data_IF_612760369256
#
_entry.id   IF_612760369256
#
_cell.length_a   1.000
_cell.length_b   1.000
_cell.length_c   1.000
_cell.angle_alpha   90.00
_cell.angle_beta   90.00
_cell.angle_gamma   90.00
#
_symmetry.space_group_name_H-M   'P 1'
#
loop_
_entity.id
_entity.type
_entity.pdbx_description
1 polymer ?
#
# COMPACT_ATOMS: atom_id res chain seq x y z
N UNK A 1 -5.45 18.70 -15.08
CA UNK A 1 -4.41 19.98 -14.83
C UNK A 1 -3.26 19.31 -13.74
N UNK A 2 -2.14 20.61 -14.38
CA UNK A 2 -0.90 20.48 -13.76
C UNK A 2 -0.73 19.95 -12.38
N UNK A 3 -0.22 19.60 -10.97
CA UNK A 3 -0.51 19.56 -9.45
C UNK A 3 0.05 21.02 -9.10
N UNK A 4 0.95 21.46 -9.73
CA UNK A 4 1.95 22.94 -9.57
C UNK A 4 0.53 24.33 -9.12
N UNK A 5 -0.99 23.99 -10.17
CA UNK A 5 -1.53 24.61 -10.13
C UNK A 5 -2.53 25.11 -8.59
N UNK A 6 -2.39 23.76 -8.12
CA UNK A 6 -3.26 23.48 -6.76
C UNK A 6 -2.30 24.08 -5.70
N UNK A 7 -1.26 24.83 -5.56
CA UNK A 7 0.01 25.04 -4.40
C UNK A 7 -0.52 26.44 -4.17
N UNK A 8 -1.54 27.37 -4.50
CA UNK A 8 -1.87 28.45 -3.51
C UNK A 8 -2.97 27.75 -2.89
N UNK A 9 -3.36 26.90 -2.53
CA UNK A 9 -4.55 26.38 -2.24
C UNK A 9 -4.28 25.33 -0.84
N UNK A 10 -2.77 25.08 -0.75
CA UNK A 10 -2.19 23.91 -0.04
C UNK A 10 -1.03 23.97 0.93
N UNK A 11 -0.88 24.06 2.18
CA UNK A 11 0.43 24.22 2.70
C UNK A 11 1.64 23.12 1.87
N UNK A 12 0.99 21.99 1.64
CA UNK A 12 2.11 20.83 0.91
C UNK A 12 1.51 20.14 -0.15
N UNK A 13 1.94 19.55 -1.05
CA UNK A 13 1.63 18.96 -2.17
C UNK A 13 2.78 18.42 -2.80
N UNK A 14 2.51 16.88 -3.35
CA UNK A 14 3.34 15.95 -3.96
C UNK A 14 2.90 14.64 -4.42
N UNK A 15 3.53 13.88 -4.64
CA UNK A 15 3.45 12.49 -4.93
C UNK A 15 4.11 11.69 -3.81
N UNK A 16 3.69 10.23 -3.50
CA UNK A 16 3.66 9.36 -2.73
C UNK A 16 3.79 7.76 -2.99
N UNK A 17 4.69 6.99 -2.94
CA UNK A 17 4.15 5.76 -3.36
C UNK A 17 4.75 5.24 -4.14
N UNK A 18 4.70 4.38 -4.87
CA UNK A 18 5.01 3.79 -6.44
C UNK A 18 5.60 4.85 -7.56
N UNK A 19 5.04 5.69 -7.36
CA UNK A 19 4.92 6.91 -8.71
C UNK A 19 6.61 7.96 -7.93
N UNK A 20 6.48 8.15 -7.33
CA UNK A 20 7.66 9.12 -6.13
C UNK A 20 9.07 7.92 -6.41
N UNK A 21 9.07 7.11 -6.31
CA UNK A 21 10.28 6.28 -6.50
C UNK A 21 10.42 5.52 -8.04
N UNK A 22 9.68 6.14 -9.03
CA UNK A 22 9.48 6.00 -10.17
C UNK A 22 9.83 4.22 -10.26
N UNK A 23 8.78 3.85 -9.44
CA UNK A 23 8.50 2.20 -9.61
C UNK A 23 7.08 1.74 -9.96
N UNK A 24 6.67 3.20 -10.41
CA UNK A 24 5.16 3.24 -11.13
C UNK A 24 4.71 1.92 -12.00
N UNK A 25 3.97 1.01 -12.56
CA UNK A 25 3.62 0.54 -13.17
C UNK A 25 2.19 0.49 -13.52
N UNK A 26 2.42 1.17 -14.91
CA UNK A 26 1.17 1.73 -15.73
C UNK A 26 -0.17 0.70 -15.62
N UNK A 27 -1.20 1.26 -15.75
CA UNK A 27 -2.34 0.19 -15.61
C UNK A 27 -2.60 -0.47 -14.80
N UNK A 28 -1.45 -0.38 -13.32
CA UNK A 28 -1.84 -1.30 -12.59
C UNK A 28 -1.56 -0.70 -11.07
N UNK A 29 -0.67 0.42 -10.96
CA UNK A 29 -0.66 0.87 -10.25
C UNK A 29 -1.27 2.51 -9.77
N UNK A 30 -1.87 2.92 -8.37
CA UNK A 30 -2.68 3.84 -8.73
C UNK A 30 -1.55 5.14 -8.18
N UNK A 31 -1.63 6.17 -8.89
CA UNK A 31 -0.52 7.35 -8.34
C UNK A 31 -1.24 8.43 -7.60
N UNK A 32 -0.66 7.95 -6.07
CA UNK A 32 -1.23 8.62 -5.03
C UNK A 32 -0.28 10.27 -4.91
N UNK A 33 -1.12 11.28 -4.40
CA UNK A 33 -1.20 12.26 -4.07
C UNK A 33 -1.16 12.28 -2.98
N UNK A 34 -0.20 13.76 -2.00
CA UNK A 34 -0.76 14.14 -1.13
C UNK A 34 -1.48 15.60 -1.69
N UNK A 35 -2.10 16.81 -0.12
CA UNK A 35 -2.50 17.51 -0.16
C UNK A 35 -2.47 17.68 1.56
N UNK A 36 -1.94 18.83 2.01
CA UNK A 36 -1.79 19.85 3.22
C UNK A 36 -2.44 20.69 3.07
N UNK A 37 -3.53 20.12 3.39
CA UNK A 37 -4.49 21.58 3.58
C UNK A 37 -6.10 21.60 4.57
N UNK A 38 -6.75 22.06 5.10
CA UNK A 38 -8.08 22.23 5.92
C UNK A 38 -9.19 22.20 4.63
N UNK A 39 -8.94 22.71 3.11
CA UNK A 39 -9.95 23.05 2.32
C UNK A 39 -9.73 21.49 1.61
N UNK A 40 -11.36 20.75 1.93
CA UNK A 40 -11.40 19.41 1.52
C UNK A 40 -12.11 19.64 -0.08
N UNK A 41 -12.18 20.83 -1.04
CA UNK A 41 -12.51 20.69 -2.04
C UNK A 41 -11.23 20.11 -2.86
N UNK A 42 -9.94 20.31 -2.42
CA UNK A 42 -8.72 19.93 -3.17
C UNK A 42 -9.41 18.24 -3.49
N UNK A 43 -9.67 17.55 -2.96
CA UNK A 43 -10.03 16.41 -2.40
C UNK A 43 -10.35 15.67 -4.15
N UNK A 44 -11.56 16.39 -4.09
CA UNK A 44 -12.52 16.42 -5.63
C UNK A 44 -11.58 16.69 -6.81
N UNK A 45 -11.34 17.82 -6.59
CA UNK A 45 -9.90 18.66 -7.61
C UNK A 45 -8.95 17.78 -8.10
N UNK A 46 -7.95 16.98 -7.14
CA UNK A 46 -7.42 16.07 -7.60
C UNK A 46 -8.03 14.44 -8.11
N UNK A 47 -9.04 14.01 -7.39
CA UNK A 47 -9.75 12.39 -8.09
C UNK A 47 -10.26 13.18 -8.73
N UNK A 48 -10.99 14.00 -9.42
CA UNK A 48 -11.44 14.45 -11.06
C UNK A 48 -10.31 14.42 -11.93
N UNK A 49 -9.28 14.55 -11.72
CA UNK A 49 -8.02 14.45 -12.50
C UNK A 49 -7.39 12.09 -12.71
N UNK A 50 -8.31 11.93 -12.10
CA UNK A 50 -7.63 10.24 -11.72
C UNK A 50 -6.31 9.90 -10.92
N UNK A 51 -6.43 11.43 -9.97
CA UNK A 51 -5.24 10.58 -9.16
C UNK A 51 -6.34 9.96 -7.61
N UNK A 52 -5.33 9.02 -6.74
CA UNK A 52 -5.48 8.65 -6.05
C UNK A 52 -5.04 9.78 -4.41
N UNK A 53 -6.24 10.66 -3.66
CA UNK A 53 -5.58 12.29 -3.33
C UNK A 53 -5.73 11.28 -2.02
N UNK A 54 -4.69 11.61 -1.27
CA UNK A 54 -4.42 11.87 0.72
C UNK A 54 -4.88 13.78 1.23
N UNK A 55 -5.83 13.96 1.21
CA UNK A 55 -6.25 15.50 1.84
C UNK A 55 -6.42 15.44 3.24
N UNK A 56 -5.33 15.92 3.89
CA UNK A 56 -5.27 15.66 5.67
C UNK A 56 -4.86 17.65 5.88
N UNK A 57 -5.30 18.14 7.16
CA UNK A 57 -4.99 19.13 8.01
C UNK A 57 -3.55 18.82 8.17
N UNK A 58 -2.73 19.63 8.69
CA UNK A 58 -1.28 19.87 9.48
C UNK A 58 -1.98 19.18 10.94
N UNK A 59 -2.66 19.40 11.56
CA UNK A 59 -2.94 18.98 12.60
C UNK A 59 -3.25 17.57 12.57
N UNK A 60 -4.13 17.12 11.51
CA UNK A 60 -4.28 15.86 11.09
C UNK A 60 -3.20 14.82 10.59
N UNK A 61 -2.37 15.74 9.93
CA UNK A 61 -1.00 15.22 9.74
C UNK A 61 0.13 14.86 10.72
N UNK A 62 0.09 16.14 11.59
CA UNK A 62 0.80 15.68 13.12
C UNK A 62 0.22 14.52 14.29
N UNK A 63 -1.04 14.32 14.09
CA UNK A 63 -1.90 13.56 14.79
C UNK A 63 -1.37 12.27 14.10
N UNK A 64 -1.39 11.68 12.77
CA UNK A 64 -0.96 10.55 12.19
C UNK A 64 0.45 9.81 12.53
N UNK A 65 1.42 11.07 12.66
CA UNK A 65 2.81 11.08 12.75
C UNK A 65 3.33 10.90 14.31
N UNK A 66 2.47 11.01 15.00
CA UNK A 66 2.47 11.24 17.27
C UNK A 66 1.74 9.59 17.12
N UNK A 67 0.62 9.52 16.63
CA UNK A 67 0.10 8.28 17.05
C UNK A 67 1.45 6.73 15.97
N UNK A 68 1.60 6.89 15.47
CA UNK A 68 2.96 6.06 14.64
C UNK A 68 1.77 5.60 13.46
N UNK A 69 0.81 6.38 12.54
CA UNK A 69 0.15 5.64 11.57
C UNK A 69 0.95 5.62 10.26
N UNK A 70 1.42 4.56 9.85
CA UNK A 70 2.72 4.24 8.41
C UNK A 70 2.20 5.09 7.37
N UNK A 71 1.05 6.28 7.05
CA UNK A 71 0.61 6.89 6.44
C UNK A 71 1.86 7.93 6.49
N UNK A 72 1.75 8.32 7.64
CA UNK A 72 2.55 9.39 7.80
C UNK A 72 4.34 9.00 7.20
N UNK A 73 4.72 7.55 7.94
CA UNK A 73 6.29 7.40 7.41
C UNK A 73 5.83 7.41 5.82
N UNK A 74 4.79 6.97 5.29
CA UNK A 74 4.92 6.41 3.58
C UNK A 74 5.28 8.58 3.05
N UNK A 75 4.37 9.42 3.70
CA UNK A 75 4.66 11.05 3.18
C UNK A 75 5.92 11.48 3.39
N UNK A 76 6.44 11.06 4.15
CA UNK A 76 7.90 11.70 4.97
C UNK A 76 9.12 11.11 4.23
N UNK A 77 9.09 9.61 4.33
CA UNK A 77 9.70 9.19 3.34
C UNK A 77 10.44 8.39 1.95
N UNK A 78 9.31 8.70 1.78
CA UNK A 78 8.64 7.98 0.34
C UNK A 78 7.89 8.72 -0.46
N UNK A 79 8.22 10.27 -0.19
CA UNK A 79 7.93 11.27 -1.18
C UNK A 79 8.39 12.29 -1.68
N UNK A 80 7.39 12.82 -3.13
CA UNK A 80 8.43 13.58 -3.77
C UNK A 80 7.51 15.36 -3.97
N UNK A 81 7.78 15.95 -3.27
CA UNK A 81 7.11 17.59 -3.00
C UNK A 81 7.42 18.26 -4.30
N UNK A 82 6.05 18.46 -4.52
CA UNK A 82 5.58 19.45 -6.06
C UNK A 82 5.87 21.30 -5.35
N UNK A 83 5.45 21.15 -3.89
CA UNK A 83 5.52 22.58 -3.47
C UNK A 83 5.24 22.22 -1.91
N UNK A 84 5.60 23.62 -1.27
CA UNK A 84 5.39 23.56 0.25
C UNK A 84 6.42 22.29 0.88
N UNK A 85 6.51 22.67 2.25
CA UNK A 85 7.35 21.66 2.69
C UNK A 85 6.31 20.59 4.02
N UNK A 86 6.66 19.32 4.18
CA UNK A 86 6.27 18.31 5.24
C UNK A 86 6.53 18.79 6.55
N UNK A 87 5.90 19.21 7.45
CA UNK A 87 6.21 19.22 9.17
C UNK A 87 6.16 18.31 9.94
N UNK A 88 6.25 17.75 9.64
CA UNK A 88 6.27 16.38 10.73
C UNK A 88 7.22 15.72 11.04
N UNK A 89 7.42 15.07 12.11
CA UNK A 89 8.61 14.14 12.72
C UNK A 89 7.02 12.43 12.99
N UNK A 90 7.55 11.28 12.65
CA UNK A 90 7.38 10.67 12.49
C UNK A 90 7.77 9.35 13.69
N UNK A 91 7.10 9.42 15.10
CA UNK A 91 6.96 8.15 15.94
C UNK A 91 6.98 6.77 15.72
N UNK A 92 7.43 5.70 15.54
CA UNK A 92 7.31 4.66 15.97
C UNK A 92 6.38 4.23 16.94
N UNK A 93 5.44 3.53 17.04
CA UNK A 93 4.26 2.59 18.18
C UNK A 93 4.04 1.48 17.73
N UNK A 94 3.79 1.07 18.73
CA UNK A 94 2.97 -0.68 18.64
C UNK A 94 1.80 -0.53 17.62
N UNK A 95 1.35 0.65 17.66
CA UNK A 95 0.07 0.86 16.90
C UNK A 95 0.70 0.62 15.14
N UNK A 96 1.91 1.37 14.98
CA UNK A 96 2.24 1.17 13.82
C UNK A 96 2.62 0.02 13.22
N UNK A 97 3.09 -0.91 13.68
CA UNK A 97 3.55 -2.54 13.20
C UNK A 97 1.65 -3.18 13.12
N UNK A 98 0.69 -2.86 14.46
CA UNK A 98 -0.63 -3.10 14.58
C UNK A 98 -1.07 -3.04 13.03
N UNK A 99 -1.15 -1.72 12.69
CA UNK A 99 -1.48 -1.22 11.58
C UNK A 99 -1.14 -1.67 10.21
N UNK A 100 0.10 -1.99 9.76
CA UNK A 100 0.61 -3.07 9.29
C UNK A 100 -0.08 -4.29 8.83
N UNK A 101 -0.22 -4.63 10.31
CA UNK A 101 -0.69 -6.09 10.61
C UNK A 101 -2.12 -6.39 10.04
N UNK A 102 -2.88 -5.40 10.11
CA UNK A 102 -4.20 -5.33 10.02
C UNK A 102 -4.56 -5.30 8.45
N UNK A 103 -3.71 -4.43 7.96
CA UNK A 103 -3.98 -4.37 6.27
C UNK A 103 -3.43 -5.56 5.48
N UNK A 104 -2.72 -6.33 5.81
CA UNK A 104 -2.68 -7.58 5.55
C UNK A 104 -3.91 -9.14 5.09
N UNK A 105 -4.52 -8.68 5.94
CA UNK A 105 -5.76 -9.67 5.61
C UNK A 105 -7.23 -9.02 4.25
N UNK A 106 -6.70 -7.61 5.13
CA UNK A 106 -7.52 -6.44 4.09
C UNK A 106 -7.66 -6.47 2.86
N UNK A 107 -6.37 -6.51 2.15
CA UNK A 107 -5.92 -6.55 1.01
C UNK A 107 -5.99 -7.64 0.80
N UNK A 108 -6.31 -8.85 1.17
CA UNK A 108 -5.95 -10.55 0.84
C UNK A 108 -7.63 -10.76 0.55
N UNK A 109 -8.38 -9.85 1.31
CA UNK A 109 -9.93 -9.95 0.76
C UNK A 109 -10.14 -9.26 -0.07
N UNK A 110 -9.99 -8.35 -0.30
CA UNK A 110 -9.93 -6.96 -1.61
C UNK A 110 -9.28 -7.62 -3.01
N UNK A 111 -8.09 -8.27 -3.21
CA UNK A 111 -7.27 -9.58 -3.68
C UNK A 111 -8.44 -10.65 -4.62
N UNK A 112 -9.53 -11.52 -3.52
CA UNK A 112 -10.32 -12.14 -3.84
C UNK A 112 -11.74 -11.50 -4.14
N UNK A 113 -12.43 -10.92 -4.12
CA UNK A 113 -13.16 -9.94 -4.32
C UNK A 113 -13.23 -9.24 -5.44
N UNK A 114 -11.92 -8.66 -5.62
CA UNK A 114 -11.71 -7.98 -6.83
C UNK A 114 -11.47 -9.19 -7.96
N UNK A 115 -11.08 -10.59 -7.80
CA UNK A 115 -11.18 -11.67 -8.94
C UNK A 115 -12.34 -11.99 -8.68
N UNK A 116 -13.17 -12.11 -7.86
CA UNK A 116 -14.63 -13.03 -8.04
C UNK A 116 -15.21 -11.92 -9.17
N UNK A 117 -14.87 -10.34 -9.28
CA UNK A 117 -15.87 -9.62 -10.24
C UNK A 117 -14.83 -9.36 -11.49
N UNK A 118 -14.12 -10.21 -11.73
CA UNK A 118 -13.52 -10.15 -12.81
C UNK A 118 -12.67 -8.61 -13.05
N UNK A 119 -12.47 -7.86 -11.87
CA UNK A 119 -10.92 -7.26 -11.64
C UNK A 119 -9.79 -7.47 -11.51
N UNK A 120 -9.23 -7.94 -12.68
CA UNK A 120 -7.90 -8.26 -12.76
C UNK A 120 -6.69 -7.31 -11.93
N UNK A 121 -7.10 -6.28 -12.29
CA UNK A 121 -6.15 -4.77 -12.25
C UNK A 121 -6.21 -5.21 -10.36
N UNK A 122 -7.50 -5.10 -10.02
CA UNK A 122 -7.50 -4.81 -8.44
C UNK A 122 -7.21 -5.75 -7.51
N UNK A 123 -7.33 -7.06 -8.34
CA UNK A 123 -7.03 -8.16 -7.34
C UNK A 123 -5.43 -8.56 -7.79
N UNK A 124 -4.69 -8.18 -8.57
CA UNK A 124 -3.21 -7.79 -9.01
C UNK A 124 -2.54 -7.49 -7.91
N UNK A 125 -2.96 -6.08 -7.56
CA UNK A 125 -2.62 -5.05 -6.90
C UNK A 125 -2.70 -4.97 -5.42
N UNK A 126 -4.02 -5.80 -5.49
CA UNK A 126 -4.09 -6.18 -3.58
C UNK A 126 -3.76 -7.71 -3.30
N UNK A 127 -3.30 -8.56 -4.22
CA UNK A 127 -2.65 -9.45 -3.28
C UNK A 127 -0.94 -9.39 -3.29
N UNK A 128 -0.42 -7.78 -4.52
CA UNK A 128 0.92 -7.65 -3.99
C UNK A 128 0.74 -6.74 -2.81
N UNK A 129 0.02 -5.89 -2.30
CA UNK A 129 -0.08 -4.47 -0.99
C UNK A 129 -0.45 -5.71 -0.14
N UNK A 130 -1.19 -6.44 -0.02
CA UNK A 130 -1.12 -8.25 1.10
C UNK A 130 0.31 -8.36 1.51
N UNK A 131 1.21 -9.26 0.50
CA UNK A 131 2.32 -9.38 0.95
C UNK A 131 3.54 -8.47 1.50
N UNK A 132 3.25 -7.12 0.49
CA UNK A 132 3.79 -6.35 0.86
C UNK A 132 3.33 -5.77 2.29
N UNK A 133 2.34 -5.84 2.76
CA UNK A 133 2.03 -5.30 4.11
C UNK A 133 2.87 -7.14 5.32
N UNK A 134 3.06 -7.59 5.01
CA UNK A 134 3.78 -9.04 5.70
C UNK A 134 5.02 -8.86 6.10
N UNK A 135 5.90 -8.26 4.54
CA UNK A 135 7.42 -8.37 4.93
C UNK A 135 7.27 -7.01 5.74
N UNK A 136 6.43 -5.44 5.75
CA UNK A 136 6.47 -4.27 6.50
C UNK A 136 6.47 -4.90 7.69
N UNK A 137 4.99 -5.51 8.14
CA UNK A 137 4.96 -6.02 9.47
C UNK A 137 5.80 -6.47 9.88
N UNK A 138 6.32 -7.66 9.32
CA UNK A 138 7.58 -8.36 9.50
C UNK A 138 8.82 -7.70 10.25
N UNK A 139 9.44 -6.67 9.47
CA UNK A 139 10.66 -5.93 9.59
C UNK A 139 10.11 -4.45 10.88
N UNK A 140 9.00 -4.11 11.04
CA UNK A 140 8.74 -3.25 11.59
C UNK A 140 8.71 -3.71 13.21
N UNK A 141 8.42 -4.86 13.32
CA UNK A 141 8.98 -5.84 14.70
C UNK A 141 10.27 -6.04 14.83
N UNK A 142 11.47 -5.60 14.30
CA UNK A 142 12.75 -5.84 14.48
C UNK A 142 13.63 -4.51 14.12
N UNK A 143 13.02 -3.91 13.38
CA UNK A 143 13.43 -2.61 12.69
C UNK A 143 12.76 -1.13 12.80
N UNK A 144 13.27 -0.71 13.23
CA UNK A 144 12.50 1.11 13.18
C UNK A 144 12.38 1.47 11.60
N UNK A 145 13.30 0.83 11.00
CA UNK A 145 13.15 1.28 9.30
C UNK A 145 12.07 0.46 8.87
N UNK A 146 10.87 0.76 7.79
CA UNK A 146 9.53 -0.04 7.28
C UNK A 146 9.95 0.00 5.78
N UNK A 147 10.24 -1.17 5.14
CA UNK A 147 10.71 -1.48 3.88
C UNK A 147 9.98 -0.22 2.90
N UNK A 148 10.03 0.22 1.69
CA UNK A 148 9.14 0.97 0.89
C UNK A 148 9.71 0.58 -0.52
N UNK A 149 10.84 0.48 -1.19
CA UNK A 149 11.16 0.39 -1.95
C UNK A 149 10.94 -1.18 -2.32
N UNK A 150 11.05 -1.58 -3.73
CA UNK A 150 10.59 -3.16 -4.11
C UNK A 150 12.16 -3.23 -3.79
N UNK A 151 13.25 -2.78 -4.04
CA UNK A 151 14.61 -3.31 -3.63
C UNK A 151 14.39 -3.74 -1.90
N UNK A 152 14.31 -2.82 -1.01
CA UNK A 152 14.01 -2.97 0.16
C UNK A 152 13.37 -3.65 1.11
N UNK A 153 11.88 -3.96 -0.12
CA UNK A 153 11.11 -5.56 0.10
C UNK A 153 11.81 -6.78 0.19
N UNK A 154 12.31 -6.99 -1.59
CA UNK A 154 13.04 -8.00 -1.91
C UNK A 154 13.97 -8.19 -0.77
N UNK A 155 15.21 -7.60 -0.30
CA UNK A 155 15.83 -7.89 0.92
C UNK A 155 15.46 -8.37 1.95
N UNK A 156 14.54 -7.27 2.64
CA UNK A 156 13.72 -7.74 4.02
C UNK A 156 13.12 -9.04 3.75
N UNK A 157 12.32 -9.24 2.87
CA UNK A 157 11.45 -10.46 2.43
C UNK A 157 13.02 -11.48 2.90
N UNK A 158 13.87 -11.03 2.23
CA UNK A 158 14.91 -12.65 2.26
C UNK A 158 15.34 -12.83 3.39
N UNK A 159 16.29 -11.32 4.56
CA UNK A 159 16.53 -11.17 5.55
C UNK A 159 15.32 -11.98 6.83
N UNK A 160 13.93 -11.83 6.10
CA UNK A 160 13.48 -12.46 7.30
C UNK A 160 12.68 -14.07 7.68
N UNK A 161 13.38 -14.74 6.20
CA UNK A 161 13.01 -16.12 5.75
C UNK A 161 11.84 -16.56 5.43
N UNK A 162 10.97 -15.38 5.10
CA UNK A 162 9.71 -15.89 3.97
C UNK A 162 9.45 -16.43 2.93
N UNK A 163 8.65 -16.41 2.77
CA UNK A 163 8.35 -17.00 1.56
C UNK A 163 8.57 -15.82 0.01
N UNK A 164 9.53 -15.66 -0.11
CA UNK A 164 9.80 -14.66 -1.04
C UNK A 164 9.60 -14.85 -2.73
N UNK A 165 9.56 -16.50 -3.16
CA UNK A 165 9.28 -16.49 -4.57
C UNK A 165 7.82 -16.39 -4.61
N UNK A 166 6.87 -16.75 -3.60
CA UNK A 166 5.72 -15.90 -3.67
C UNK A 166 5.68 -14.15 -3.77
N UNK A 167 6.17 -13.55 -3.57
CA UNK A 167 6.12 -11.99 -3.88
C UNK A 167 7.51 -11.74 -4.88
N UNK A 168 8.10 -12.54 -5.53
CA UNK A 168 8.60 -12.14 -6.58
C UNK A 168 7.63 -12.78 -8.17
N UNK A 169 7.05 -13.56 -7.44
CA UNK A 169 5.93 -13.81 -8.84
C UNK A 169 4.82 -13.13 -8.89
N UNK A 170 4.61 -12.62 -8.02
CA UNK A 170 3.36 -11.10 -7.72
C UNK A 170 3.97 -10.07 -8.52
N UNK A 171 4.89 -9.50 -8.14
CA UNK A 171 6.19 -8.54 -8.65
C UNK A 171 6.15 -8.76 -10.76
N UNK A 172 6.92 -10.19 -10.74
CA UNK A 172 6.66 -10.53 -12.19
C UNK A 172 5.60 -10.27 -12.79
N UNK A 173 4.23 -10.70 -12.23
CA UNK A 173 2.73 -10.38 -12.98
C UNK A 173 2.79 -9.12 -13.18
N UNK A 174 2.85 -8.16 -11.96
CA UNK A 174 2.66 -6.80 -12.18
C UNK A 174 4.03 -6.38 -13.39
N UNK A 175 4.77 -6.62 -13.53
CA UNK A 175 5.98 -5.98 -14.76
C UNK A 175 5.51 -6.56 -15.67
N UNK A 176 4.66 -7.66 -15.96
CA UNK A 176 4.26 -8.18 -17.32
C UNK A 176 2.64 -8.52 -17.32
N UNK A 177 2.04 -6.98 -16.44
CA UNK A 177 0.61 -7.03 -16.97
C UNK A 177 -0.32 -8.37 -17.05
N UNK A 178 0.41 -8.80 -16.36
CA UNK A 178 -0.55 -11.02 -16.47
C UNK A 178 -1.56 -10.25 -15.27
N UNK A 179 -2.76 -11.30 -15.80
CA UNK A 179 -3.65 -11.50 -14.87
C UNK A 179 -3.23 -12.23 -13.54
N UNK A 180 -4.03 -12.59 -12.52
CA UNK A 180 -3.58 -12.99 -11.40
C UNK A 180 -4.57 -14.42 -11.42
N UNK A 181 -4.04 -15.14 -11.22
CA UNK A 181 -4.94 -16.49 -10.78
C UNK A 181 -5.37 -16.91 -9.27
N UNK A 182 -6.82 -17.73 -9.51
CA UNK A 182 -7.66 -17.80 -8.28
C UNK A 182 -6.25 -18.92 -7.57
N UNK A 183 -5.21 -19.48 -8.55
CA UNK A 183 -4.32 -20.79 -7.53
C UNK A 183 -3.03 -19.90 -6.88
N UNK A 184 -3.11 -18.45 -7.67
CA UNK A 184 -1.62 -17.38 -7.39
C UNK A 184 -2.55 -16.81 -6.17
N UNK A 185 -3.57 -16.78 -6.09
CA UNK A 185 -4.02 -15.68 -4.74
C UNK A 185 -4.63 -17.12 -3.83
N UNK A 186 -4.33 -18.29 -4.08
CA UNK A 186 -4.59 -19.35 -2.61
C UNK A 186 -3.07 -19.72 -2.57
N UNK A 187 -2.29 -19.78 -3.67
CA UNK A 187 -0.69 -20.09 -2.80
C UNK A 187 -0.18 -18.55 -1.46
N UNK A 188 -0.63 -17.80 -1.92
CA UNK A 188 -0.86 -16.06 -1.47
C UNK A 188 -1.51 -16.62 0.13
N UNK A 189 -2.46 -16.75 0.01
CA UNK A 189 -3.55 -16.99 1.11
C UNK A 189 -2.74 -18.05 2.42
N UNK A 190 -2.20 -19.21 1.55
CA UNK A 190 -1.30 -20.32 2.31
C UNK A 190 -0.22 -19.79 2.89
N UNK A 191 0.45 -18.82 2.22
CA UNK A 191 1.68 -18.16 3.04
C UNK A 191 1.04 -17.18 4.17
N UNK A 192 0.20 -16.51 3.75
CA UNK A 192 -0.31 -15.73 5.05
C UNK A 192 -1.15 -15.46 6.66
N UNK A 193 -1.62 -17.08 6.12
CA UNK A 193 -2.03 -18.16 7.28
C UNK A 193 -1.17 -18.16 8.11
N UNK A 194 -0.20 -18.64 7.66
CA UNK A 194 0.90 -19.04 8.82
C UNK A 194 1.53 -18.04 10.19
N UNK A 195 1.23 -16.44 9.38
CA UNK A 195 1.54 -15.27 9.75
C UNK A 195 0.59 -14.78 10.66
N UNK A 196 -1.17 -14.44 10.24
CA UNK A 196 -1.89 -14.15 10.75
C UNK A 196 -2.92 -14.56 10.56
N UNK A 197 -4.00 -14.19 11.82
CA UNK A 197 -5.71 -14.90 11.29
C UNK A 197 -6.62 -14.73 10.27
N UNK A 198 -6.87 -15.63 9.36
CA UNK A 198 -7.50 -15.04 8.44
C UNK A 198 -9.09 -15.00 8.90
N UNK A 199 -9.96 -14.14 9.00
CA UNK A 199 -11.32 -14.01 8.93
C UNK A 199 -12.29 -14.78 8.41
N UNK A 200 -11.80 -15.33 6.55
CA UNK A 200 -12.59 -16.17 6.33
C UNK A 200 -12.01 -16.80 5.66
N UNK A 201 -12.41 -18.01 4.38
CA UNK A 201 -12.03 -19.51 4.17
C UNK A 201 -11.17 -19.09 2.87
N UNK A 202 -10.65 -19.80 2.73
CA UNK A 202 -9.43 -20.00 1.29
C UNK A 202 -10.31 -20.19 0.26
N UNK A 203 -9.53 -19.27 -1.34
CA UNK A 203 -10.43 -19.11 -2.22
C UNK A 203 -10.62 -20.60 -3.01
N UNK A 204 -10.07 -21.28 -2.62
CA UNK A 204 -9.96 -22.38 -3.21
C UNK A 204 -11.11 -23.65 -2.73
N UNK A 205 -11.19 -23.39 -0.92
CA UNK A 205 -12.45 -23.65 -0.43
C UNK A 205 -13.99 -23.20 -0.85
N UNK A 206 -13.88 -22.25 -1.36
CA UNK A 206 -15.02 -21.13 -1.52
C UNK A 206 -15.59 -21.73 -3.45
N UNK A 207 -14.32 -21.92 -4.05
CA UNK A 207 -14.54 -22.33 -5.36
C UNK A 207 -15.12 -23.72 -5.83
N UNK A 208 -14.65 -24.60 -4.47
CA UNK A 208 -14.72 -26.24 -4.93
C UNK A 208 -15.58 -26.43 -3.85
N UNK A 209 -15.94 -26.08 -2.68
CA UNK A 209 -16.53 -26.20 -1.54
C UNK A 209 -18.60 -26.27 -2.08
N UNK A 210 -18.70 -27.24 -2.71
CA UNK A 210 -20.46 -27.74 -2.16
C UNK A 210 -20.01 -29.45 -3.01
N UNK A 211 -19.04 -30.20 -2.19
CA UNK A 211 -19.54 -31.68 -2.62
C UNK A 211 -20.12 -32.44 -1.73
#
# INVERSE_FOLDING_TARGET
MELSSLCNKVKALGYFGSFARDEYVEGISDVNVFAITSDKSVLLELASEGYSPLVVSEEELQGMCREGDPICYYLLMDSKVVCGDLKANFVKTPYTCERLRKQIPSFLKMSIEGYKRGDEVSALNNAFKSFRSLIQWKKCLVSDNIPLSRADLEESCRELGLECDVFEDLLRLRDTKTPITIWSINKLYNVLKKYVELPFPSPAEEAFGKR
#
